data_IF_534613265603
#
_entry.id   IF_534613265603
#
_cell.length_a   1.000
_cell.length_b   1.000
_cell.length_c   1.000
_cell.angle_alpha   90.00
_cell.angle_beta   90.00
_cell.angle_gamma   90.00
#
_symmetry.space_group_name_H-M   'P 1'
#
loop_
_entity.id
_entity.type
_entity.pdbx_description
1 polymer ?
#
# COMPACT_ATOMS: atom_id res chain seq x y z
N UNK A 1 -2.47 21.83 11.35
CA UNK A 1 -1.61 20.77 10.02
C UNK A 1 -2.54 20.51 9.02
N UNK A 2 -1.61 21.32 7.80
CA UNK A 2 -1.89 20.98 6.50
C UNK A 2 -2.15 19.52 6.20
N UNK A 3 -3.59 19.36 6.02
CA UNK A 3 -3.22 17.58 5.20
C UNK A 3 -2.67 18.22 3.61
N UNK A 4 -1.62 17.31 3.84
CA UNK A 4 -0.70 17.45 2.77
C UNK A 4 -0.85 16.32 1.66
N UNK A 5 -1.63 15.20 2.02
CA UNK A 5 -2.39 14.49 1.08
C UNK A 5 -3.58 15.15 0.18
N UNK A 6 -3.47 15.44 -1.18
CA UNK A 6 -4.91 15.41 -1.96
C UNK A 6 -5.35 14.38 -2.02
N UNK A 7 -6.03 13.56 -0.71
CA UNK A 7 -6.71 12.57 -1.37
C UNK A 7 -7.95 12.39 -2.14
N UNK A 8 -8.04 11.44 -3.22
CA UNK A 8 -8.63 11.13 -4.38
C UNK A 8 -9.03 12.27 -5.54
N UNK A 9 -7.85 13.24 -5.87
CA UNK A 9 -7.58 14.11 -6.77
C UNK A 9 -8.68 13.77 -8.30
N UNK A 10 -8.09 12.10 -8.38
CA UNK A 10 -8.43 11.54 -10.03
C UNK A 10 -9.95 10.81 -9.52
N UNK A 11 -10.28 10.62 -8.42
CA UNK A 11 -12.09 9.99 -8.22
C UNK A 11 -11.32 8.43 -8.03
N UNK A 12 -11.23 7.89 -8.72
CA UNK A 12 -10.89 6.27 -8.04
C UNK A 12 -10.58 5.91 -6.69
N UNK A 13 -11.62 5.59 -6.27
CA UNK A 13 -12.28 5.06 -4.69
C UNK A 13 -13.01 4.02 -4.84
N UNK A 14 -11.92 2.64 -4.30
CA UNK A 14 -13.10 1.66 -4.39
C UNK A 14 -12.98 0.52 -3.00
N UNK A 15 -14.00 -0.56 -3.10
CA UNK A 15 -14.16 -1.29 -1.58
C UNK A 15 -13.76 -2.42 -2.40
N UNK A 16 -12.66 -3.04 -1.91
CA UNK A 16 -12.19 -4.42 -1.79
C UNK A 16 -12.78 -5.33 -0.37
N UNK A 17 -12.57 -6.61 -0.53
CA UNK A 17 -12.19 -7.59 0.34
C UNK A 17 -10.40 -7.64 0.43
N UNK A 18 -10.32 -8.04 1.44
CA UNK A 18 -8.49 -8.37 2.09
C UNK A 18 -8.15 -9.81 1.95
N UNK A 19 -7.36 -10.00 1.22
CA UNK A 19 -6.95 -11.66 1.04
C UNK A 19 -5.36 -11.66 2.14
N UNK A 20 -4.51 -12.34 2.67
CA UNK A 20 -4.00 -12.55 3.11
C UNK A 20 -2.62 -13.21 2.13
N UNK A 21 -1.65 -12.46 1.82
CA UNK A 21 -0.52 -12.76 1.11
C UNK A 21 -0.29 -14.50 1.30
N UNK A 22 -0.06 -14.56 2.42
CA UNK A 22 0.25 -16.31 3.09
C UNK A 22 -0.92 -17.49 2.39
N UNK A 23 -1.96 -16.96 1.86
CA UNK A 23 -2.80 -17.64 0.40
C UNK A 23 -2.22 -17.78 -0.76
N UNK A 24 -1.25 -17.37 -1.21
CA UNK A 24 -0.79 -16.69 -2.60
C UNK A 24 0.35 -17.21 -2.58
N UNK A 25 0.59 -18.17 -3.85
CA UNK A 25 1.60 -19.33 -3.79
C UNK A 25 3.25 -18.32 -4.09
N UNK A 26 3.39 -16.60 -4.20
CA UNK A 26 4.46 -16.08 -4.63
C UNK A 26 5.09 -15.59 -3.56
N UNK A 27 6.19 -15.63 -3.35
CA UNK A 27 7.29 -14.81 -2.53
C UNK A 27 7.32 -13.39 -1.85
N UNK A 28 7.09 -12.62 -2.82
CA UNK A 28 8.15 -11.00 -3.23
C UNK A 28 6.89 -10.32 -2.67
N UNK A 29 5.85 -9.98 -1.98
CA UNK A 29 4.63 -9.20 -1.67
C UNK A 29 4.94 -9.05 -0.30
N UNK A 30 5.63 -9.98 0.23
CA UNK A 30 5.61 -9.85 2.50
C UNK A 30 6.65 -8.58 2.28
N UNK A 31 7.70 -8.28 1.43
CA UNK A 31 8.65 -7.56 1.83
C UNK A 31 8.42 -6.10 1.98
N UNK A 32 7.63 -5.86 0.48
CA UNK A 32 6.82 -4.18 0.26
C UNK A 32 6.05 -3.67 0.45
N UNK A 33 5.44 -2.08 -0.25
CA UNK A 33 4.51 -1.58 0.35
C UNK A 33 3.54 -1.70 -1.06
N UNK A 34 3.52 -3.31 -1.83
CA UNK A 34 2.64 -3.29 -2.90
C UNK A 34 1.64 -4.35 -2.74
N UNK A 35 0.79 -3.99 -3.34
CA UNK A 35 -0.03 -5.05 -3.27
C UNK A 35 -1.03 -5.81 -5.05
N UNK A 36 -1.76 -6.69 -5.10
CA UNK A 36 -2.15 -7.41 -5.47
C UNK A 36 -3.79 -6.49 -5.99
N UNK A 37 -3.93 -6.26 -7.17
CA UNK A 37 -5.28 -5.39 -7.43
C UNK A 37 -5.91 -6.85 -8.67
N UNK A 38 -7.46 -6.03 -8.74
CA UNK A 38 -7.97 -7.18 -9.84
C UNK A 38 -7.91 -6.31 -11.16
N UNK A 39 -8.19 -6.94 -12.20
CA UNK A 39 -8.33 -6.37 -13.82
C UNK A 39 -8.94 -5.03 -13.71
N UNK A 40 -10.09 -5.30 -13.32
CA UNK A 40 -10.82 -3.98 -13.29
C UNK A 40 -10.90 -2.77 -12.67
N UNK A 41 -9.93 -2.74 -11.63
CA UNK A 41 -9.32 -1.84 -10.50
C UNK A 41 -8.68 -1.08 -11.75
N UNK A 42 -7.88 -1.93 -12.95
CA UNK A 42 -6.92 -0.95 -13.97
C UNK A 42 -7.30 -0.62 -14.93
N UNK A 43 -8.93 -0.91 -14.85
CA UNK A 43 -9.07 -0.54 -16.19
C UNK A 43 -10.06 0.94 -15.34
N UNK A 44 -10.71 1.13 -14.05
CA UNK A 44 -11.30 2.72 -13.63
C UNK A 44 -10.34 3.57 -13.67
N UNK A 45 -9.21 2.90 -12.97
CA UNK A 45 -7.45 4.07 -13.10
C UNK A 45 -7.71 4.41 -14.60
N UNK A 46 -7.54 3.63 -15.55
CA UNK A 46 -7.42 4.73 -17.01
C UNK A 46 -8.76 5.05 -17.53
N UNK A 47 -9.62 4.74 -17.20
CA UNK A 47 -11.28 5.61 -16.86
C UNK A 47 -11.06 7.10 -16.17
N UNK A 48 -10.35 7.19 -14.71
CA UNK A 48 -10.04 8.04 -14.00
C UNK A 48 -8.65 8.83 -14.57
N UNK A 49 -8.20 8.73 -15.49
CA UNK A 49 -7.03 9.07 -15.84
C UNK A 49 -5.59 9.37 -14.68
N UNK A 50 -5.58 8.39 -14.13
CA UNK A 50 -4.76 8.62 -12.41
C UNK A 50 -3.30 8.09 -13.90
N UNK A 51 -2.10 9.33 -13.47
CA UNK A 51 -0.90 9.15 -13.64
C UNK A 51 -0.28 8.28 -12.85
N UNK A 52 0.28 7.26 -13.76
CA UNK A 52 1.61 7.02 -12.88
C UNK A 52 2.58 7.08 -12.45
N UNK A 53 3.32 6.98 -11.25
CA UNK A 53 3.16 5.60 -10.87
C UNK A 53 1.73 5.79 -9.91
N UNK A 54 0.94 4.38 -9.70
CA UNK A 54 -0.19 4.48 -9.26
C UNK A 54 -0.05 4.11 -7.51
N UNK A 55 -0.62 5.22 -6.83
CA UNK A 55 -0.20 5.24 -5.58
C UNK A 55 -1.71 5.23 -4.66
N UNK A 56 -1.78 4.42 -3.56
CA UNK A 56 -3.72 4.43 -3.06
C UNK A 56 -2.68 4.74 -1.60
N UNK A 57 -3.87 5.34 -1.03
CA UNK A 57 -4.47 5.05 0.23
C UNK A 57 -4.96 4.14 0.64
N UNK A 58 -4.70 3.38 1.66
CA UNK A 58 -5.63 2.43 1.99
C UNK A 58 -6.18 2.65 3.64
N UNK A 59 -7.34 2.08 3.72
CA UNK A 59 -7.73 1.84 5.24
C UNK A 59 -9.16 1.09 5.36
N UNK A 60 -9.09 0.57 6.90
CA UNK A 60 -10.23 -0.25 6.96
C UNK A 60 -11.70 0.67 6.92
N UNK A 61 -12.59 -0.27 5.97
CA UNK A 61 -13.91 0.50 5.69
C UNK A 61 -14.80 0.35 6.89
N UNK A 62 -14.88 0.14 7.84
CA UNK A 62 -16.14 0.27 9.18
C UNK A 62 -15.03 1.09 10.54
N UNK A 63 -13.51 1.01 10.15
CA UNK A 63 -12.51 1.67 11.13
C UNK A 63 -11.52 2.78 10.28
N UNK A 64 -12.20 3.92 10.41
CA UNK A 64 -11.41 5.26 10.27
C UNK A 64 -9.71 5.40 10.58
N UNK A 65 -9.46 5.05 11.83
CA UNK A 65 -8.68 5.32 12.55
C UNK A 65 -6.84 4.86 12.05
N UNK A 66 -6.99 3.85 11.26
CA UNK A 66 -5.17 3.64 10.62
C UNK A 66 -5.43 3.88 9.38
N UNK A 67 -4.54 4.34 8.61
CA UNK A 67 -4.28 4.40 7.29
C UNK A 67 -2.45 4.21 6.77
N UNK A 68 -2.95 3.58 5.86
CA UNK A 68 -1.45 3.20 5.17
C UNK A 68 -1.54 3.75 3.59
N UNK A 69 -0.85 3.90 3.32
CA UNK A 69 -0.24 3.71 1.46
C UNK A 69 0.60 2.82 0.95
N UNK A 70 0.05 2.35 -0.08
CA UNK A 70 0.51 1.56 -1.06
C UNK A 70 0.69 2.17 -2.95
N UNK A 71 1.35 1.20 -3.50
CA UNK A 71 1.74 1.03 -4.43
C UNK A 71 1.14 -0.39 -5.25
N UNK A 72 0.50 -0.44 -6.53
CA UNK A 72 0.32 -1.87 -7.28
C UNK A 72 1.41 -2.26 -7.84
N UNK A 73 2.01 -4.06 -7.48
CA UNK A 73 2.80 -4.86 -8.18
C UNK A 73 1.93 -5.45 -9.08
N UNK A 74 0.96 -5.67 -9.30
CA UNK A 74 0.35 -6.78 -10.48
C UNK A 74 -1.45 -6.35 -10.21
N UNK A 75 -1.76 -7.16 -11.85
CA UNK A 75 -3.11 -6.60 -11.43
C UNK A 75 -3.49 -7.92 -11.90
N UNK A 76 -3.65 -8.99 -10.93
CA UNK A 76 -3.87 -10.50 -11.06
C UNK A 76 -5.15 -11.11 -9.66
N UNK A 77 -5.23 -10.21 -8.93
CA UNK A 77 -6.13 -10.71 -8.40
C UNK A 77 -7.51 -10.92 -8.56
N UNK A 78 -7.92 -11.55 -7.39
CA UNK A 78 -9.61 -11.95 -8.09
C UNK A 78 -10.39 -10.65 -7.85
N UNK A 79 -11.56 -11.00 -8.74
CA UNK A 79 -12.36 -9.33 -8.45
C UNK A 79 -13.15 -9.58 -7.56
N UNK A 80 -13.10 -8.36 -6.79
CA UNK A 80 -13.75 -7.67 -5.68
C UNK A 80 -12.61 -7.75 -4.81
N UNK A 81 -11.52 -8.45 -4.47
CA UNK A 81 -10.46 -8.81 -4.05
C UNK A 81 -9.10 -8.35 -4.27
N UNK A 82 -8.29 -7.67 -2.92
CA UNK A 82 -7.08 -7.33 -3.26
C UNK A 82 -5.90 -8.32 -2.37
N UNK A 83 -4.50 -8.60 -3.00
CA UNK A 83 -3.83 -9.42 -2.00
C UNK A 83 -3.04 -8.41 -1.47
N UNK A 84 -2.99 -8.41 0.06
CA UNK A 84 -2.40 -7.37 1.11
C UNK A 84 -1.04 -8.17 1.70
N UNK A 85 0.00 -7.31 2.09
CA UNK A 85 1.25 -8.61 3.01
C UNK A 85 0.42 -8.52 4.68
N UNK A 86 0.88 -9.48 5.24
CA UNK A 86 0.50 -9.50 6.64
C UNK A 86 0.81 -8.41 7.57
N UNK A 87 1.96 -7.90 7.21
CA UNK A 87 2.36 -6.62 7.77
C UNK A 87 1.50 -5.23 7.47
N UNK A 88 0.55 -5.23 6.44
CA UNK A 88 0.09 -4.37 6.34
C UNK A 88 -1.42 -4.30 7.10
N UNK A 89 -1.68 -6.05 6.61
CA UNK A 89 -3.15 -6.28 7.39
C UNK A 89 -3.23 -6.07 9.16
N UNK A 90 -1.99 -6.03 9.80
CA UNK A 90 -1.85 -6.39 11.38
C UNK A 90 -1.62 -4.71 11.23
N UNK A 91 -1.01 -3.92 10.47
CA UNK A 91 -0.58 -2.30 10.33
C UNK A 91 -2.37 -1.63 10.61
N UNK A 92 -3.34 -1.99 9.79
CA UNK A 92 -4.69 -1.47 9.28
C UNK A 92 -5.66 -2.20 10.46
N UNK A 93 -5.37 -3.00 11.65
CA UNK A 93 -5.54 -3.72 12.11
C UNK A 93 -7.05 -4.61 11.94
N UNK A 94 -7.02 -4.90 10.48
CA UNK A 94 -7.60 -5.73 9.73
C UNK A 94 -7.54 -7.31 9.84
N UNK A 95 -8.90 -8.29 9.73
CA UNK A 95 -8.70 -9.40 9.42
C UNK A 95 -8.92 -9.69 7.81
N UNK A 96 -8.61 -11.27 7.20
CA UNK A 96 -8.83 -12.03 6.25
C UNK A 96 -10.43 -11.79 6.21
N UNK A 97 -11.12 -11.56 4.91
CA UNK A 97 -12.28 -11.19 4.37
C UNK A 97 -12.67 -9.60 5.01
N UNK A 98 -12.10 -8.82 5.89
CA UNK A 98 -12.61 -7.68 6.07
C UNK A 98 -12.25 -6.42 4.96
N UNK A 99 -13.16 -5.62 4.86
CA UNK A 99 -13.48 -4.69 3.76
C UNK A 99 -12.41 -3.71 3.91
N UNK A 100 -11.60 -3.15 2.69
CA UNK A 100 -11.01 -2.17 2.93
C UNK A 100 -11.38 -0.99 2.05
N UNK A 101 -11.30 0.09 2.03
CA UNK A 101 -10.96 1.69 1.41
C UNK A 101 -9.88 1.56 0.49
N UNK A 102 -10.28 1.54 -0.67
CA UNK A 102 -8.92 2.20 -1.49
C UNK A 102 -8.99 3.41 -2.30
N UNK A 103 -8.01 4.40 -2.12
CA UNK A 103 -8.61 5.64 -2.81
C UNK A 103 -6.91 5.80 -3.77
N UNK A 104 -7.32 6.49 -4.89
CA UNK A 104 -5.85 7.17 -5.49
C UNK A 104 -5.88 8.34 -4.91
N UNK A 105 -3.89 8.52 -4.53
CA UNK A 105 -3.22 9.63 -3.64
C UNK A 105 -2.23 10.04 -4.72
N UNK A 106 -1.97 11.04 -4.28
CA UNK A 106 -0.78 12.39 -4.85
C UNK A 106 0.03 12.36 -3.76
N UNK A 107 0.99 11.83 -3.40
CA UNK A 107 2.30 11.74 -2.64
C UNK A 107 3.36 12.71 -2.99
N UNK A 108 3.43 14.05 -2.20
CA UNK A 108 4.78 14.50 -2.30
C UNK A 108 5.94 14.35 -2.38
N UNK A 109 6.81 14.19 -3.02
CA UNK A 109 8.65 13.88 -2.87
C UNK A 109 8.60 14.16 -1.41
N UNK A 110 9.34 13.44 -0.69
CA UNK A 110 9.63 13.65 0.53
C UNK A 110 11.38 14.16 0.20
N UNK A 111 11.80 15.13 1.15
CA UNK A 111 13.16 15.53 0.71
C UNK A 111 13.85 15.30 2.22
N UNK A 112 13.38 14.29 3.42
CA UNK A 112 13.68 14.00 4.22
C UNK A 112 12.61 12.69 5.36
N UNK A 113 13.86 11.51 5.65
CA UNK A 113 13.00 10.50 5.95
C UNK A 113 13.89 9.90 7.40
N UNK A 114 13.27 10.16 8.70
CA UNK A 114 13.71 9.41 9.66
C UNK A 114 13.59 8.32 9.98
N UNK A 115 13.92 7.40 10.18
CA UNK A 115 14.03 5.81 10.51
C UNK A 115 14.46 5.24 12.27
N UNK A 116 13.45 4.76 12.57
CA UNK A 116 14.28 3.93 13.93
C UNK A 116 14.21 2.27 14.02
N UNK A 117 15.74 1.85 13.64
CA UNK A 117 16.17 0.39 13.68
C UNK A 117 14.82 -0.38 14.93
N UNK A 118 14.64 -1.35 14.87
CA UNK A 118 13.56 -2.18 16.12
C UNK A 118 15.10 -3.28 16.71
N UNK A 119 16.16 -3.05 15.78
CA UNK A 119 16.90 -4.30 16.84
C UNK A 119 18.62 -3.20 16.12
N UNK A 120 19.47 -3.57 17.98
CA UNK A 120 20.89 -2.84 17.21
C UNK A 120 21.69 -3.52 16.56
N UNK A 121 21.31 -4.80 16.01
CA UNK A 121 22.34 -5.37 15.03
C UNK A 121 22.40 -4.72 14.02
N UNK A 122 20.78 -3.91 13.56
CA UNK A 122 20.89 -3.24 12.31
C UNK A 122 22.36 -1.90 11.98
N UNK A 123 22.69 -1.29 13.31
CA UNK A 123 23.81 -0.43 13.80
C UNK A 123 25.38 -0.53 13.65
N UNK A 124 25.31 -2.31 13.48
CA UNK A 124 26.67 -2.56 13.58
C UNK A 124 27.23 -3.20 11.58
N UNK A 125 26.33 -3.23 11.23
CA UNK A 125 26.57 -3.25 9.51
C UNK A 125 27.30 -1.73 8.92
N UNK A 126 28.65 -2.12 8.07
CA UNK A 126 29.38 -1.32 7.91
C UNK A 126 29.50 -0.32 7.44
N UNK A 127 28.26 -0.70 6.22
CA UNK A 127 27.50 0.53 5.67
C UNK A 127 26.03 0.26 6.05
N UNK A 128 25.43 1.16 6.73
CA UNK A 128 24.33 0.89 6.73
C UNK A 128 23.18 1.54 5.33
N UNK A 129 23.26 2.66 4.91
CA UNK A 129 23.34 3.55 3.93
C UNK A 129 22.99 2.27 2.77
N UNK A 130 23.64 1.68 2.58
CA UNK A 130 23.79 0.80 0.95
C UNK A 130 22.51 0.09 0.98
N UNK A 131 22.14 -0.40 1.67
CA UNK A 131 20.82 -0.92 1.99
C UNK A 131 19.76 -0.20 1.29
N UNK A 132 19.72 0.81 1.74
CA UNK A 132 18.56 1.95 1.83
C UNK A 132 18.26 2.36 0.39
N UNK A 133 19.19 2.46 -0.34
CA UNK A 133 19.04 3.14 -1.71
C UNK A 133 17.70 4.18 -1.88
N UNK A 134 18.16 5.52 -0.62
CA UNK A 134 17.45 6.24 -0.40
C UNK A 134 17.68 7.53 -1.65
N UNK A 135 17.02 7.94 -2.11
CA UNK A 135 17.76 8.64 -3.71
C UNK A 135 18.63 10.16 -3.05
#
# INVERSE_FOLDING_TARGET
MANIFSENQYGFKQVYCCIPFSQSKNSNIEFGDKIWMPVSALNELVVCDVPSPWMFQIKAYYNSGRVSHCGVLEFTAEEGCIVVSDWMMENLNIQEGELVEVASVVLPTGNYMKLQPHTTKFIELSNPKLFWKIP
#
